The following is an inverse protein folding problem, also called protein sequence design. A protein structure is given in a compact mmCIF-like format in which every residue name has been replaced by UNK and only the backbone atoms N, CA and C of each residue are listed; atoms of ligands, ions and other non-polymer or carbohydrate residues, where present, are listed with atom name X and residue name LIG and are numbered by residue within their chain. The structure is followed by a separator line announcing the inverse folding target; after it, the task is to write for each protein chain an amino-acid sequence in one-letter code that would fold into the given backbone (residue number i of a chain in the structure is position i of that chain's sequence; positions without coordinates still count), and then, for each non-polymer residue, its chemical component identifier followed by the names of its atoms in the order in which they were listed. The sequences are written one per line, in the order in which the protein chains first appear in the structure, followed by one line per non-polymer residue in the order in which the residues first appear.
data_IF_889817384699
#
_entry.id   IF_889817384699
#
_cell.length_a   1.000
_cell.length_b   1.000
_cell.length_c   1.000
_cell.angle_alpha   90.00
_cell.angle_beta   90.00
_cell.angle_gamma   90.00
#
_symmetry.space_group_name_H-M   'P 1'
#
loop_
_entity.id
_entity.type
_entity.pdbx_description
1 polymer ?
#
# COMPACT_ATOMS: atom_id res chain seq x y z
N UNK A 1 1.48 22.51 34.14
CA UNK A 1 0.35 23.15 33.57
C UNK A 1 0.36 22.58 32.09
N UNK A 2 -0.53 21.49 31.05
CA UNK A 2 -2.00 21.22 32.16
C UNK A 2 -2.49 20.43 30.90
N UNK A 3 -2.97 19.09 31.50
CA UNK A 3 -4.00 18.29 30.93
C UNK A 3 -4.98 18.41 29.87
N UNK A 4 -5.19 17.54 28.94
CA UNK A 4 -6.21 17.03 28.17
C UNK A 4 -6.72 16.28 28.17
N UNK A 5 -7.36 15.34 29.37
CA UNK A 5 -7.76 14.67 28.99
C UNK A 5 -9.75 14.03 29.64
N UNK A 6 -10.71 13.93 28.61
CA UNK A 6 -11.15 13.50 29.44
C UNK A 6 -12.04 13.50 27.22
N UNK A 7 -13.20 12.60 27.07
CA UNK A 7 -13.81 11.33 27.45
C UNK A 7 -14.22 9.77 26.81
N UNK A 8 -14.97 9.22 27.41
CA UNK A 8 -15.67 7.86 27.21
C UNK A 8 -14.56 7.05 27.67
N UNK A 9 -14.82 6.54 28.77
CA UNK A 9 -15.43 4.95 29.56
C UNK A 9 -15.99 5.89 30.66
N UNK A 10 -17.34 4.88 30.78
CA UNK A 10 -17.80 4.44 31.72
C UNK A 10 -19.14 3.49 30.71
N UNK A 11 -18.96 2.21 31.17
CA UNK A 11 -19.75 1.53 31.81
C UNK A 11 -19.68 0.02 31.66
N UNK A 12 -18.74 -0.66 32.65
CA UNK A 12 -19.47 -2.63 32.52
C UNK A 12 -18.66 -2.88 33.96
N UNK A 13 -19.31 -2.62 34.89
CA UNK A 13 -18.65 -3.07 36.43
C UNK A 13 -19.85 -4.23 36.51
N UNK A 14 -19.08 -5.37 37.73
CA UNK A 14 -19.41 -6.99 37.83
C UNK A 14 -19.13 -7.81 37.59
N UNK A 15 -18.25 -8.38 38.15
CA UNK A 15 -18.56 -9.18 39.37
C UNK A 15 -17.17 -10.10 39.67
N UNK A 16 -16.52 -9.72 41.16
CA UNK A 16 -15.51 -10.94 41.68
C UNK A 16 -16.53 -11.79 42.32
N UNK A 17 -15.43 -12.91 41.77
CA UNK A 17 -15.65 -14.60 43.13
C UNK A 17 -13.89 -14.25 43.53
N UNK A 18 -14.44 -14.49 44.84
CA UNK A 18 -13.17 -14.84 45.74
C UNK A 18 -12.89 -16.75 46.21
N UNK A 19 -11.21 -16.59 46.03
CA UNK A 19 -10.83 -17.97 47.22
C UNK A 19 -11.40 -19.45 46.89
N UNK A 20 -9.83 -20.37 47.13
CA UNK A 20 -9.28 -20.18 48.44
C UNK A 20 -8.36 -21.75 47.67
N UNK A 21 -6.94 -21.76 47.91
CA UNK A 21 -6.44 -22.32 47.33
C UNK A 21 -6.36 -23.93 47.92
N UNK A 22 -5.52 -25.62 47.34
CA UNK A 22 -5.30 -26.11 47.51
C UNK A 22 -4.23 -26.88 46.97
N UNK A 23 -3.08 -27.11 47.22
CA UNK A 23 -2.60 -28.56 46.76
C UNK A 23 -2.27 -29.76 46.39
N UNK A 24 -2.43 -30.43 45.35
CA UNK A 24 -1.63 -32.57 45.53
C UNK A 24 -1.38 -32.58 43.98
N UNK A 25 -0.40 -33.14 43.93
CA UNK A 25 0.37 -34.45 42.57
C UNK A 25 -0.86 -35.12 42.05
N UNK A 26 -0.78 -35.64 40.49
CA UNK A 26 -0.58 -36.61 40.45
C UNK A 26 -0.66 -37.31 38.58
N UNK A 27 -0.25 -37.92 37.90
CA UNK A 27 -0.18 -38.69 36.68
C UNK A 27 -1.22 -38.34 35.41
N UNK A 28 -0.99 -38.11 34.55
CA UNK A 28 -1.75 -38.44 33.40
C UNK A 28 -2.70 -38.34 32.35
N UNK A 29 -2.41 -37.96 30.96
CA UNK A 29 -3.34 -38.11 30.03
C UNK A 29 -3.22 -37.30 28.96
N UNK A 30 -2.81 -38.57 27.58
CA UNK A 30 -2.62 -37.76 26.04
C UNK A 30 -3.65 -37.46 25.15
N UNK A 31 -5.04 -37.35 25.74
CA UNK A 31 -5.98 -37.44 24.79
C UNK A 31 -6.39 -35.96 24.64
N UNK A 32 -5.80 -35.21 25.96
CA UNK A 32 -6.76 -33.66 25.72
C UNK A 32 -6.71 -32.55 24.73
N UNK A 33 -5.64 -33.24 23.68
CA UNK A 33 -4.64 -31.66 22.82
C UNK A 33 -5.68 -31.92 21.54
N UNK A 34 -6.16 -33.25 21.01
CA UNK A 34 -6.60 -33.79 19.68
C UNK A 34 -7.91 -32.60 20.03
N UNK A 35 -8.63 -32.68 21.03
CA UNK A 35 -9.90 -32.34 21.18
C UNK A 35 -10.14 -30.86 20.87
N UNK A 36 -9.09 -30.03 21.62
CA UNK A 36 -9.17 -28.92 21.41
C UNK A 36 -8.84 -28.08 19.95
N UNK A 37 -7.97 -28.86 19.19
CA UNK A 37 -7.49 -28.44 17.75
C UNK A 37 -8.56 -28.63 16.79
N UNK A 38 -9.84 -29.68 16.76
CA UNK A 38 -10.60 -29.70 16.27
C UNK A 38 -12.00 -28.84 16.49
N UNK A 39 -11.78 -28.68 17.66
CA UNK A 39 -12.64 -27.45 18.15
C UNK A 39 -12.74 -26.66 17.51
N UNK A 40 -11.42 -25.83 17.32
CA UNK A 40 -10.58 -24.05 16.66
C UNK A 40 -11.04 -24.35 14.96
N UNK A 41 -11.34 -25.82 14.39
CA UNK A 41 -11.36 -25.55 12.66
C UNK A 41 -12.90 -25.00 12.63
N UNK A 42 -13.73 -25.72 13.77
CA UNK A 42 -15.07 -25.18 13.37
C UNK A 42 -15.43 -24.41 13.58
N UNK A 43 -15.33 -23.10 14.65
CA UNK A 43 -14.86 -21.76 14.80
C UNK A 43 -14.48 -20.62 13.88
N UNK A 44 -13.28 -21.30 13.34
CA UNK A 44 -12.77 -20.71 11.98
C UNK A 44 -13.89 -20.36 10.63
N UNK A 45 -14.39 -22.15 10.61
CA UNK A 45 -14.86 -22.46 9.42
C UNK A 45 -16.36 -21.45 9.67
N UNK A 46 -16.60 -21.07 10.95
CA UNK A 46 -18.43 -20.23 11.37
C UNK A 46 -18.10 -18.83 10.85
N UNK A 47 -16.60 -18.36 11.53
CA UNK A 47 -16.46 -16.94 11.30
C UNK A 47 -16.40 -16.62 9.57
N UNK A 48 -16.15 -17.20 8.62
CA UNK A 48 -16.03 -17.26 7.40
C UNK A 48 -16.85 -17.49 6.82
N UNK A 49 -18.09 -17.82 7.17
CA UNK A 49 -19.37 -17.84 6.86
C UNK A 49 -20.68 -16.84 7.35
N UNK A 50 -20.09 -16.13 8.47
CA UNK A 50 -20.56 -14.93 9.12
C UNK A 50 -20.04 -13.97 8.00
N UNK A 51 -18.88 -13.48 7.84
CA UNK A 51 -18.15 -12.55 7.13
C UNK A 51 -18.90 -12.28 5.54
N UNK A 52 -19.52 -13.87 5.53
CA UNK A 52 -20.32 -13.88 3.62
C UNK A 52 -21.34 -13.13 3.88
N UNK A 53 -22.10 -13.36 4.95
CA UNK A 53 -23.32 -12.72 4.88
C UNK A 53 -23.72 -11.06 4.85
N UNK A 54 -22.68 -10.54 5.68
CA UNK A 54 -22.41 -8.98 6.18
C UNK A 54 -22.19 -8.55 4.76
N UNK A 55 -22.06 -8.72 3.64
CA UNK A 55 -21.59 -8.23 2.43
C UNK A 55 -22.79 -7.89 1.66
N UNK A 56 -23.82 -8.06 2.53
CA UNK A 56 -25.04 -8.01 1.18
C UNK A 56 -25.80 -7.04 2.55
N UNK A 57 -25.73 -6.06 2.22
CA UNK A 57 -27.06 -5.26 2.94
C UNK A 57 -26.59 -3.30 2.81
N UNK A 58 -26.61 -2.97 1.44
CA UNK A 58 -26.92 -1.20 1.42
C UNK A 58 -27.85 -0.57 0.92
N UNK A 59 -28.90 -0.06 0.65
CA UNK A 59 -29.46 0.53 -0.45
C UNK A 59 -29.13 1.58 -1.14
N UNK A 60 -29.33 1.66 -2.58
CA UNK A 60 -28.68 2.69 -3.47
C UNK A 60 -29.90 3.76 -3.08
N UNK A 61 -29.86 5.02 -2.21
CA UNK A 61 -30.50 6.81 -2.56
C UNK A 61 -30.19 7.03 -4.18
N UNK A 62 -30.98 6.57 -5.03
CA UNK A 62 -30.95 7.91 -6.11
C UNK A 62 -31.07 9.12 -5.89
N UNK A 63 -29.99 9.71 -6.19
CA UNK A 63 -30.12 11.12 -6.27
C UNK A 63 -29.64 12.16 -7.63
N UNK A 64 -30.05 12.69 -8.18
CA UNK A 64 -30.64 13.13 -9.30
C UNK A 64 -29.28 14.08 -9.04
N UNK A 65 -28.06 13.82 -10.07
CA UNK A 65 -26.50 14.78 -10.16
C UNK A 65 -26.69 15.10 -11.78
N UNK A 66 -26.86 16.41 -12.18
CA UNK A 66 -26.95 17.27 -13.26
C UNK A 66 -25.08 16.97 -13.33
N UNK A 67 -24.98 16.49 -13.99
CA UNK A 67 -23.61 15.76 -14.35
C UNK A 67 -22.66 16.90 -14.77
N UNK A 68 -21.64 17.31 -14.21
CA UNK A 68 -21.16 19.57 -14.72
C UNK A 68 -19.53 18.36 -14.98
N UNK A 69 -19.09 18.86 -15.92
CA UNK A 69 -17.47 18.72 -16.85
C UNK A 69 -16.40 20.23 -16.41
N UNK A 70 -15.69 19.70 -15.89
CA UNK A 70 -14.63 21.21 -15.87
C UNK A 70 -13.29 21.02 -16.53
N UNK A 71 -13.17 22.23 -17.69
CA UNK A 71 -11.79 21.81 -18.26
C UNK A 71 -10.80 23.31 -17.91
N UNK A 72 -9.64 23.05 -17.53
CA UNK A 72 -9.01 23.63 -17.12
C UNK A 72 -8.17 23.97 -18.45
N UNK A 73 -7.94 25.22 -18.81
CA UNK A 73 -7.10 25.21 -20.02
C UNK A 73 -5.99 26.25 -19.75
N UNK A 74 -3.95 26.18 -19.36
CA UNK A 74 -3.39 27.18 -19.45
C UNK A 74 -3.45 27.97 -20.26
N UNK A 75 -3.30 29.20 -19.21
CA UNK A 75 -2.95 30.67 -20.24
C UNK A 75 -4.60 31.30 -20.57
N UNK A 76 -5.35 30.43 -19.94
CA UNK A 76 -6.62 31.35 -20.24
C UNK A 76 -7.27 31.11 -19.13
N UNK A 77 -7.83 32.92 -19.10
CA UNK A 77 -8.60 33.15 -17.50
C UNK A 77 -10.15 32.68 -17.85
N UNK A 78 -10.62 31.93 -18.99
CA UNK A 78 -11.54 31.63 -18.59
C UNK A 78 -11.79 30.30 -18.00
N UNK A 79 -13.47 30.00 -17.69
CA UNK A 79 -13.50 28.81 -16.52
C UNK A 79 -14.73 27.93 -17.75
N UNK A 80 -14.08 26.82 -18.36
CA UNK A 80 -14.79 26.33 -19.18
C UNK A 80 -15.71 25.15 -18.17
N UNK A 81 -16.82 25.04 -17.80
CA UNK A 81 -18.00 23.93 -17.57
C UNK A 81 -18.74 23.64 -18.87
N UNK A 82 -19.34 22.07 -18.92
CA UNK A 82 -20.02 21.36 -19.61
C UNK A 82 -20.95 20.76 -19.16
N UNK A 83 -22.27 20.37 -19.66
CA UNK A 83 -23.53 19.74 -18.54
C UNK A 83 -23.46 17.94 -19.50
N UNK A 84 -22.89 18.01 -20.76
CA UNK A 84 -22.39 17.19 -21.56
C UNK A 84 -21.60 16.65 -21.89
N UNK A 85 -20.90 15.18 -21.94
CA UNK A 85 -19.16 14.81 -21.95
C UNK A 85 -19.15 14.99 -23.62
N UNK A 86 -20.12 14.80 -24.24
CA UNK A 86 -20.17 15.16 -25.70
C UNK A 86 -19.11 16.87 -26.34
N UNK A 87 -19.87 17.42 -25.68
CA UNK A 87 -20.02 19.10 -25.92
C UNK A 87 -18.34 19.24 -25.21
N UNK A 88 -17.85 18.69 -23.82
CA UNK A 88 -16.24 18.51 -23.20
C UNK A 88 -15.53 17.87 -24.56
N UNK A 89 -16.01 16.97 -25.23
CA UNK A 89 -15.28 16.02 -26.40
C UNK A 89 -14.78 17.02 -27.12
N UNK A 90 -15.96 17.73 -28.02
CA UNK A 90 -15.82 18.31 -28.77
C UNK A 90 -14.62 19.62 -28.31
N UNK A 91 -15.13 20.14 -27.35
CA UNK A 91 -14.13 21.63 -26.43
C UNK A 91 -12.70 20.90 -26.90
N UNK A 92 -12.23 19.66 -26.09
CA UNK A 92 -11.37 19.32 -26.41
C UNK A 92 -10.58 18.79 -27.58
N UNK A 93 -11.23 18.68 -28.56
CA UNK A 93 -10.63 18.67 -29.75
C UNK A 93 -10.15 19.88 -30.71
N UNK A 94 -10.87 20.83 -29.63
CA UNK A 94 -10.51 22.27 -30.68
C UNK A 94 -9.02 22.86 -30.46
N UNK A 95 -8.82 23.98 -30.97
CA UNK A 95 -7.94 24.23 -30.93
C UNK A 95 -7.22 24.89 -29.34
N UNK A 96 -8.37 25.32 -28.62
CA UNK A 96 -8.49 25.68 -27.08
C UNK A 96 -7.87 24.37 -26.67
N UNK A 97 -8.89 23.63 -26.37
CA UNK A 97 -8.57 22.32 -26.43
C UNK A 97 -7.68 21.72 -26.07
N UNK A 98 -6.68 21.90 -27.65
CA UNK A 98 -5.30 20.90 -27.60
C UNK A 98 -4.22 21.79 -27.09
N UNK A 99 -4.45 22.52 -26.34
CA UNK A 99 -3.08 23.66 -25.78
C UNK A 99 -3.36 22.61 -24.50
N UNK A 100 -1.05 22.45 -24.92
CA UNK A 100 -0.45 21.47 -23.84
C UNK A 100 -0.55 21.44 -22.68
N UNK A 101 -1.27 20.88 -21.67
CA UNK A 101 -1.67 21.30 -20.23
C UNK A 101 -3.05 21.50 -20.11
N UNK A 102 -3.77 20.95 -20.87
CA UNK A 102 -5.30 21.21 -20.98
C UNK A 102 -5.65 19.76 -19.83
N UNK A 103 -6.32 20.22 -19.05
CA UNK A 103 -6.86 19.03 -17.79
C UNK A 103 -8.35 19.38 -18.20
N UNK A 104 -9.17 18.43 -17.52
CA UNK A 104 -10.72 17.79 -17.38
C UNK A 104 -10.83 17.22 -16.20
N UNK A 105 -12.06 17.48 -15.58
CA UNK A 105 -12.26 16.41 -14.66
C UNK A 105 -14.01 16.76 -14.56
N UNK A 106 -14.18 15.38 -13.95
CA UNK A 106 -16.01 15.05 -13.88
C UNK A 106 -15.80 15.73 -12.70
N UNK A 107 -17.15 16.73 -12.41
CA UNK A 107 -17.38 17.17 -10.98
C UNK A 107 -18.77 16.50 -9.94
N UNK A 108 -18.79 16.76 -9.16
CA UNK A 108 -20.35 16.59 -8.88
C UNK A 108 -21.25 17.62 -8.27
N UNK A 109 -20.54 18.99 -8.18
CA UNK A 109 -21.06 19.71 -8.03
C UNK A 109 -20.65 20.91 -8.35
N UNK A 110 -21.07 22.58 -7.95
CA UNK A 110 -20.00 23.56 -8.44
C UNK A 110 -19.09 23.84 -7.52
N UNK A 111 -19.11 23.12 -5.86
CA UNK A 111 -17.77 23.34 -4.97
C UNK A 111 -16.90 22.73 -5.49
N UNK A 112 -16.63 21.57 -6.40
CA UNK A 112 -16.22 20.23 -6.76
C UNK A 112 -15.25 21.06 -7.97
N UNK A 113 -16.64 21.64 -8.77
CA UNK A 113 -15.71 22.83 -10.00
C UNK A 113 -15.22 23.89 -9.69
N UNK A 114 -14.97 24.35 -8.38
CA UNK A 114 -14.08 25.70 -7.99
C UNK A 114 -12.87 25.33 -7.15
N UNK A 115 -13.08 24.27 -6.69
CA UNK A 115 -12.06 23.26 -6.21
C UNK A 115 -10.99 22.99 -7.29
N UNK A 116 -11.42 22.13 -8.51
CA UNK A 116 -10.75 22.05 -9.27
C UNK A 116 -9.72 23.30 -9.98
N UNK A 117 -10.09 24.25 -10.04
CA UNK A 117 -9.80 25.58 -10.66
C UNK A 117 -8.55 25.70 -9.72
N UNK A 118 -9.02 25.81 -8.48
CA UNK A 118 -8.10 26.34 -7.45
C UNK A 118 -6.88 26.11 -7.10
N UNK A 119 -7.24 24.75 -7.27
CA UNK A 119 -6.00 23.36 -7.72
C UNK A 119 -5.41 24.08 -8.68
N UNK A 120 -6.18 23.61 -9.76
CA UNK A 120 -4.63 23.89 -10.80
C UNK A 120 -4.24 25.38 -11.16
N UNK A 121 -4.88 26.31 -10.87
CA UNK A 121 -4.34 28.02 -10.20
C UNK A 121 -3.13 27.99 -9.33
N UNK A 122 -3.44 27.21 -8.11
CA UNK A 122 -2.18 27.27 -7.06
C UNK A 122 -0.90 26.09 -7.74
N UNK A 123 -1.22 25.28 -8.41
CA UNK A 123 -0.13 24.75 -8.67
C UNK A 123 0.95 25.34 -10.31
N UNK A 124 0.09 26.57 -10.44
CA UNK A 124 0.57 27.17 -11.45
C UNK A 124 1.36 28.51 -10.91
N UNK A 125 1.03 29.39 -9.86
CA UNK A 125 1.90 30.49 -9.24
C UNK A 125 3.62 29.86 -8.36
N UNK A 126 3.62 28.73 -8.65
CA UNK A 126 4.87 28.42 -8.05
C UNK A 126 6.33 28.82 -9.01
N UNK A 127 6.72 30.05 -9.48
CA UNK A 127 7.21 29.79 -10.68
C UNK A 127 7.52 31.33 -10.87
N UNK A 128 8.04 32.15 -10.41
CA UNK A 128 9.53 33.74 -10.87
C UNK A 128 10.61 33.28 -10.30
N UNK A 129 12.03 33.65 -11.08
CA UNK A 129 12.21 33.31 -12.56
C UNK A 129 13.36 33.11 -12.68
N UNK A 130 13.59 32.38 -13.39
CA UNK A 130 15.47 32.25 -14.15
C UNK A 130 14.60 31.51 -15.23
N UNK A 131 14.77 31.72 -16.44
CA UNK A 131 14.59 31.44 -17.92
C UNK A 131 15.69 30.82 -18.26
N UNK A 132 15.25 29.34 -18.68
CA UNK A 132 15.71 28.97 -20.10
C UNK A 132 14.81 27.54 -20.25
N UNK A 133 14.15 27.66 -21.22
CA UNK A 133 13.39 26.35 -21.74
C UNK A 133 12.76 25.19 -21.42
N UNK A 134 11.55 25.60 -21.61
CA UNK A 134 10.69 24.06 -21.09
C UNK A 134 10.47 23.10 -22.25
N UNK A 135 11.86 22.92 -22.72
CA UNK A 135 12.21 21.29 -23.01
C UNK A 135 11.77 20.48 -22.07
N UNK A 136 10.96 19.47 -22.09
CA UNK A 136 11.07 18.37 -20.75
C UNK A 136 12.30 17.82 -21.30
N UNK A 137 12.93 18.96 -19.97
CA UNK A 137 14.29 18.36 -18.86
C UNK A 137 14.03 16.99 -17.77
N UNK A 138 13.13 16.18 -18.32
CA UNK A 138 13.58 15.05 -17.77
C UNK A 138 15.58 15.03 -17.66
N UNK A 139 15.76 15.73 -16.54
CA UNK A 139 17.08 15.65 -16.27
C UNK A 139 17.68 14.16 -15.99
N UNK A 140 18.62 13.95 -17.00
CA UNK A 140 19.20 12.77 -17.38
C UNK A 140 19.14 11.63 -15.93
N UNK A 141 17.84 11.49 -16.35
CA UNK A 141 17.54 10.15 -15.60
C UNK A 141 18.39 8.74 -16.33
N UNK A 142 19.31 7.90 -16.01
CA UNK A 142 19.34 6.86 -16.38
C UNK A 142 18.92 5.72 -17.04
N UNK A 143 17.85 5.91 -16.60
CA UNK A 143 16.18 4.99 -16.98
C UNK A 143 15.19 5.88 -17.26
N UNK A 144 14.79 5.56 -18.41
CA UNK A 144 12.98 6.07 -19.08
C UNK A 144 12.07 5.32 -18.43
N UNK A 145 11.23 6.22 -18.05
CA UNK A 145 10.19 5.89 -17.48
C UNK A 145 9.28 4.58 -18.02
N UNK A 146 8.66 3.46 -17.08
CA UNK A 146 8.33 2.18 -17.30
C UNK A 146 6.60 2.28 -17.77
N UNK A 147 6.55 1.53 -18.82
CA UNK A 147 5.32 1.74 -19.38
C UNK A 147 4.22 1.06 -18.38
N UNK A 148 2.93 1.11 -18.01
CA UNK A 148 2.39 0.38 -17.35
C UNK A 148 1.83 -0.84 -17.73
N UNK A 149 1.65 -1.06 -19.25
CA UNK A 149 1.78 -2.61 -19.32
C UNK A 149 3.18 -3.52 -18.89
N UNK A 150 4.49 -2.85 -19.01
CA UNK A 150 5.62 -3.73 -18.40
C UNK A 150 5.29 -3.58 -16.95
N UNK A 151 5.22 -2.77 -15.96
CA UNK A 151 4.81 -3.21 -14.86
C UNK A 151 3.57 -4.40 -14.26
N UNK A 152 2.72 -4.69 -15.18
CA UNK A 152 1.89 -5.41 -15.17
C UNK A 152 2.87 -6.88 -15.42
N UNK A 153 3.17 -6.62 -16.33
CA UNK A 153 4.07 -8.21 -16.75
C UNK A 153 5.29 -8.16 -15.41
N UNK A 154 5.53 -7.57 -14.96
CA UNK A 154 6.65 -7.48 -14.05
C UNK A 154 5.92 -7.88 -12.51
N UNK A 155 4.71 -7.48 -12.07
CA UNK A 155 3.78 -7.79 -11.12
C UNK A 155 3.08 -9.37 -11.31
N UNK A 156 2.85 -9.24 -12.66
CA UNK A 156 2.86 -11.72 -13.01
C UNK A 156 3.78 -12.04 -13.19
N UNK A 157 5.01 -11.79 -13.36
CA UNK A 157 6.41 -12.85 -13.22
C UNK A 157 6.35 -12.63 -11.12
N UNK A 158 6.20 -11.67 -10.89
CA UNK A 158 6.48 -11.89 -8.87
C UNK A 158 5.42 -12.98 -9.01
N UNK A 159 3.84 -12.88 -9.43
CA UNK A 159 2.84 -13.62 -8.93
C UNK A 159 3.03 -15.15 -9.28
N UNK A 160 3.53 -15.57 -10.48
CA UNK A 160 3.65 -16.50 -11.01
C UNK A 160 5.29 -17.50 -10.69
N UNK A 161 5.95 -16.74 -9.51
CA UNK A 161 7.08 -17.17 -9.21
C UNK A 161 8.30 -17.53 -10.20
N UNK A 162 8.21 -16.55 -11.21
CA UNK A 162 9.04 -16.65 -12.62
C UNK A 162 10.34 -15.72 -11.94
N UNK A 163 11.33 -16.22 -11.91
CA UNK A 163 12.63 -15.66 -11.23
C UNK A 163 13.09 -15.07 -12.68
N UNK A 164 13.43 -15.74 -13.41
CA UNK A 164 14.08 -15.71 -15.27
C UNK A 164 13.99 -14.46 -14.92
N UNK A 165 12.30 -14.00 -15.61
CA UNK A 165 11.45 -12.87 -15.80
C UNK A 165 12.12 -11.39 -14.99
N UNK A 166 11.64 -12.11 -13.47
CA UNK A 166 11.60 -10.70 -12.85
C UNK A 166 13.45 -10.52 -13.07
N UNK A 167 14.56 -11.43 -13.15
CA UNK A 167 15.65 -10.65 -13.22
C UNK A 167 15.97 -9.97 -14.21
N UNK A 168 15.64 -10.47 -15.58
CA UNK A 168 15.28 -9.65 -16.84
C UNK A 168 14.87 -8.94 -16.75
N UNK A 169 13.73 -8.40 -16.48
CA UNK A 169 13.41 -6.99 -16.03
C UNK A 169 13.90 -6.08 -15.16
N UNK A 170 14.04 -6.31 -13.98
CA UNK A 170 15.06 -5.70 -13.00
C UNK A 170 16.24 -5.17 -13.25
N UNK A 171 17.03 -6.25 -14.16
CA UNK A 171 17.99 -5.90 -15.09
C UNK A 171 18.32 -4.43 -16.36
N UNK A 172 16.44 -4.64 -16.76
CA UNK A 172 17.09 -4.00 -17.92
C UNK A 172 16.84 -2.70 -17.68
N UNK A 173 16.29 -2.54 -16.35
CA UNK A 173 15.45 -0.82 -15.94
C UNK A 173 15.35 -1.06 -14.24
N UNK A 174 16.33 -0.68 -13.42
CA UNK A 174 16.12 -0.52 -11.81
C UNK A 174 14.46 0.15 -11.62
N UNK A 175 13.96 0.88 -12.58
CA UNK A 175 12.48 1.41 -12.00
C UNK A 175 11.50 0.76 -11.95
N UNK A 176 11.55 -0.98 -12.49
CA UNK A 176 10.39 -2.08 -11.90
C UNK A 176 10.06 -1.95 -10.31
N UNK A 177 11.52 -1.80 -9.64
CA UNK A 177 11.64 -1.61 -8.29
C UNK A 177 11.48 -0.52 -7.57
N UNK A 178 12.20 0.20 -8.36
CA UNK A 178 12.59 2.08 -7.41
C UNK A 178 11.90 3.05 -7.97
N UNK A 179 11.20 4.27 -8.01
CA UNK A 179 11.13 5.31 -8.32
C UNK A 179 12.10 6.05 -8.25
N UNK A 180 12.81 6.57 -9.00
CA UNK A 180 14.09 7.41 -8.63
C UNK A 180 13.73 8.67 -9.34
N UNK A 181 12.53 9.17 -9.46
CA UNK A 181 12.23 10.72 -9.07
C UNK A 181 11.83 11.06 -7.59
N UNK A 182 11.16 9.81 -6.84
CA UNK A 182 10.98 10.64 -5.51
C UNK A 182 11.18 9.60 -4.54
N UNK A 183 12.20 9.06 -4.52
CA UNK A 183 13.02 7.92 -3.52
C UNK A 183 11.91 7.03 -2.99
N UNK A 184 11.00 6.45 -4.22
CA UNK A 184 9.49 6.09 -3.63
C UNK A 184 9.62 4.11 -4.17
N UNK A 185 8.91 3.20 -3.62
CA UNK A 185 8.90 2.04 -4.28
C UNK A 185 7.80 2.59 -5.50
N UNK A 186 7.90 1.27 -6.73
CA UNK A 186 7.29 1.30 -7.76
C UNK A 186 5.91 0.92 -7.59
N UNK A 187 5.12 1.29 -7.82
CA UNK A 187 3.58 1.07 -7.62
C UNK A 187 3.85 -0.02 -8.74
N UNK A 188 2.95 -1.22 -8.68
CA UNK A 188 2.77 -2.32 -9.42
C UNK A 188 1.26 -2.64 -9.89
N UNK A 189 0.56 -2.08 -8.52
CA UNK A 189 -1.30 -2.41 -9.32
C UNK A 189 -1.39 -0.81 -8.14
N UNK A 190 -2.11 0.01 -9.12
CA UNK A 190 -2.29 1.57 -8.72
C UNK A 190 -3.44 1.58 -7.36
N UNK A 191 -4.63 0.50 -8.23
CA UNK A 191 -5.90 0.28 -7.01
C UNK A 191 -5.67 -0.08 -5.73
N UNK A 192 -4.75 -0.64 -5.45
CA UNK A 192 -4.36 -1.32 -3.97
C UNK A 192 -3.26 -0.34 -3.77
N UNK A 193 -2.33 -0.01 -4.91
CA UNK A 193 -0.95 0.84 -3.84
C UNK A 193 -0.24 -0.30 -3.71
N UNK A 194 -0.26 -1.50 -4.83
CA UNK A 194 0.83 -2.28 -4.16
C UNK A 194 2.48 -2.34 -4.49
N UNK A 195 3.47 -2.31 -3.98
CA UNK A 195 4.97 -2.24 -4.39
C UNK A 195 5.15 -3.78 -4.31
N UNK A 196 6.51 -4.11 -4.84
CA UNK A 196 6.75 -5.04 -5.20
C UNK A 196 6.66 -6.16 -4.02
N UNK A 197 7.09 -5.72 -2.81
CA UNK A 197 7.05 -6.55 -1.82
C UNK A 197 5.64 -7.29 -1.11
N UNK A 198 4.66 -6.19 -1.36
CA UNK A 198 3.44 -6.69 -0.81
C UNK A 198 2.89 -7.61 -2.12
N UNK A 199 2.94 -7.78 -3.40
CA UNK A 199 2.88 -8.81 -4.42
C UNK A 199 3.85 -10.33 -4.02
N UNK A 200 4.90 -10.16 -3.98
CA UNK A 200 5.45 -11.36 -3.30
C UNK A 200 4.98 -11.93 -2.15
N UNK A 201 4.85 -11.19 -0.73
CA UNK A 201 4.70 -11.80 -0.02
C UNK A 201 2.91 -12.37 -0.17
N UNK A 202 1.84 -11.85 -1.40
CA UNK A 202 0.69 -12.40 -1.53
C UNK A 202 0.87 -13.54 -2.24
N UNK A 203 1.83 -13.60 -2.59
CA UNK A 203 1.76 -15.20 -3.76
C UNK A 203 2.58 -16.05 -3.02
N UNK A 204 3.45 -15.32 -1.88
CA UNK A 204 3.82 -16.77 -0.94
C UNK A 204 5.33 -16.99 -1.79
N UNK A 205 5.98 -15.69 -2.37
CA UNK A 205 7.37 -16.04 -2.97
C UNK A 205 8.22 -15.37 -2.09
N UNK A 206 9.34 -16.66 -1.94
CA UNK A 206 10.06 -16.43 -1.17
C UNK A 206 11.57 -16.22 -1.74
N UNK A 207 11.73 -16.32 -2.77
CA UNK A 207 13.12 -16.10 -3.68
C UNK A 207 12.35 -14.40 -4.19
N UNK A 208 11.77 -14.27 -4.60
CA UNK A 208 11.17 -12.42 -4.99
C UNK A 208 11.31 -11.90 -3.68
N UNK A 209 11.07 -12.43 -2.46
CA UNK A 209 11.33 -10.90 -1.16
C UNK A 209 12.70 -10.95 -0.97
N UNK A 210 13.35 -12.16 -0.75
CA UNK A 210 15.19 -12.13 -0.59
C UNK A 210 15.48 -11.40 -2.08
N UNK A 211 15.58 -11.42 -3.13
CA UNK A 211 15.99 -10.64 -4.25
C UNK A 211 15.37 -9.06 -3.92
N UNK A 212 14.42 -8.67 -4.45
CA UNK A 212 14.14 -7.38 -3.65
C UNK A 212 15.07 -6.72 -2.67
N UNK A 213 14.72 -7.17 -1.20
CA UNK A 213 15.62 -6.78 -0.23
C UNK A 213 16.76 -6.72 -0.53
N UNK A 214 17.60 -7.82 -0.89
CA UNK A 214 19.35 -7.57 -1.19
C UNK A 214 19.28 -6.24 -2.11
N UNK A 215 18.40 -6.25 -3.46
CA UNK A 215 18.67 -5.77 -4.48
C UNK A 215 18.37 -3.82 -3.42
N UNK A 216 17.72 -3.43 -2.99
CA UNK A 216 17.26 -2.48 -2.30
C UNK A 216 18.59 -1.82 -1.23
N UNK A 217 19.42 -3.35 -0.34
CA UNK A 217 20.15 -3.23 0.48
C UNK A 217 21.76 -3.09 -0.39
N UNK A 218 22.00 -3.28 -2.16
CA UNK A 218 22.97 -3.14 -2.53
C UNK A 218 23.41 -1.85 -3.19
N UNK A 219 24.37 -1.17 -1.82
CA UNK A 219 24.86 0.35 -2.64
C UNK A 219 25.06 0.27 -4.11
N UNK A 220 25.99 -0.60 -4.51
CA UNK A 220 26.18 -0.75 -6.57
C UNK A 220 24.84 -0.62 -7.06
N UNK A 221 24.00 -1.08 -6.85
CA UNK A 221 22.98 -1.33 -7.74
C UNK A 221 22.05 -0.17 -7.33
N UNK A 222 21.96 0.15 -6.12
CA UNK A 222 21.13 1.92 -6.34
C UNK A 222 22.10 3.01 -6.62
N UNK A 223 23.51 3.14 -6.39
CA UNK A 223 24.12 4.16 -7.09
C UNK A 223 24.17 3.84 -8.86
N UNK A 224 23.93 2.90 -9.64
CA UNK A 224 23.67 2.73 -10.51
C UNK A 224 22.32 3.14 -11.02
N UNK A 225 21.30 2.52 -10.27
CA UNK A 225 19.53 2.76 -10.47
C UNK A 225 19.67 4.12 -10.53
N UNK A 226 20.55 5.01 -9.80
CA UNK A 226 20.42 6.99 -9.36
C UNK A 226 21.40 7.87 -10.53
N UNK A 227 21.99 6.70 -10.32
CA UNK A 227 23.15 7.42 -11.55
C UNK A 227 24.34 8.47 -10.29
N UNK A 228 23.98 8.12 -9.05
CA UNK A 228 24.38 9.15 -8.23
C UNK A 228 25.15 8.64 -6.72
N UNK A 229 26.12 9.10 -6.31
CA UNK A 229 26.61 7.63 -5.09
C UNK A 229 26.42 9.08 -3.50
N UNK A 230 25.56 10.01 -3.77
CA UNK A 230 25.35 10.73 -3.06
C UNK A 230 23.87 10.47 -2.05
N UNK A 231 24.05 10.23 -1.03
CA UNK A 231 22.97 9.60 0.18
C UNK A 231 22.54 8.51 -0.08
N UNK A 232 23.23 7.35 -0.99
CA UNK A 232 22.52 6.10 -1.38
C UNK A 232 22.35 5.09 -0.34
N UNK A 233 23.00 5.75 1.36
CA UNK A 233 23.06 4.81 2.71
C UNK A 233 21.56 5.09 3.08
N UNK A 234 21.28 6.36 3.11
CA UNK A 234 19.70 7.33 3.41
C UNK A 234 18.60 6.93 2.64
N UNK A 235 18.92 6.75 1.23
CA UNK A 235 18.18 6.37 0.37
C UNK A 235 17.36 4.93 0.50
N UNK A 236 18.99 3.90 0.67
CA UNK A 236 18.05 2.65 1.05
C UNK A 236 17.71 2.48 1.95
N UNK A 237 17.65 3.04 2.95
CA UNK A 237 17.19 2.94 4.22
C UNK A 237 15.78 3.41 4.27
N UNK A 238 15.35 4.63 3.56
CA UNK A 238 13.94 5.11 3.08
C UNK A 238 13.09 4.47 2.37
N UNK A 239 13.75 3.60 1.24
CA UNK A 239 13.46 2.87 0.42
C UNK A 239 12.88 1.69 1.11
N UNK A 240 13.87 1.18 1.70
CA UNK A 240 13.61 -0.47 2.32
C UNK A 240 12.44 -0.35 3.55
N UNK A 241 12.59 0.99 3.99
CA UNK A 241 11.27 1.33 5.37
C UNK A 241 9.92 1.32 4.22
N UNK A 242 10.03 2.35 2.97
CA UNK A 242 8.64 2.31 2.62
C UNK A 242 8.45 0.96 1.92
N UNK A 243 9.25 0.46 1.72
CA UNK A 243 8.56 -0.85 1.36
C UNK A 243 8.37 -2.50 2.38
N UNK A 244 8.91 -1.51 3.34
CA UNK A 244 8.47 -2.98 3.96
C UNK A 244 6.93 -2.14 5.06
N UNK A 245 6.95 -1.06 5.32
CA UNK A 245 5.98 -0.42 6.35
C UNK A 245 4.85 0.22 5.79
N UNK A 246 4.96 0.61 4.36
CA UNK A 246 3.79 1.21 3.53
C UNK A 246 2.89 0.02 3.36
N UNK A 247 1.79 0.82 4.46
CA UNK A 247 0.39 -0.24 3.92
C UNK A 247 -0.51 0.06 2.68
N UNK A 248 -0.76 -0.87 2.32
CA UNK A 248 -2.24 -1.07 1.02
C UNK A 248 -2.76 0.10 1.54
N UNK A 249 -3.49 0.40 0.31
CA UNK A 249 -4.97 1.70 0.40
C UNK A 249 -6.27 1.16 0.74
N UNK A 250 -6.37 -0.55 0.25
CA UNK A 250 -7.42 -0.71 0.76
C UNK A 250 -7.77 -1.41 2.46
N UNK A 251 -6.63 -2.38 2.75
CA UNK A 251 -7.35 -2.51 3.81
C UNK A 251 -6.28 -1.95 5.32
N UNK A 252 -5.06 -1.33 4.61
CA UNK A 252 -4.28 -0.66 5.56
C UNK A 252 -3.24 -1.85 5.83
N UNK A 253 -3.11 -2.96 4.81
CA UNK A 253 -2.27 -3.97 5.11
C UNK A 253 -0.63 -3.87 4.86
N UNK A 254 0.09 -4.02 5.21
CA UNK A 254 1.51 -4.09 5.27
C UNK A 254 1.98 -5.56 4.47
N UNK A 255 3.40 -5.33 3.87
CA UNK A 255 3.83 -6.73 3.22
C UNK A 255 3.80 -7.97 4.69
N UNK A 256 4.26 -7.55 5.86
CA UNK A 256 3.84 -8.62 7.13
C UNK A 256 2.42 -8.97 7.04
N UNK A 257 1.52 -8.35 7.31
CA UNK A 257 0.62 -8.41 7.05
C UNK A 257 -0.25 -9.65 6.11
N UNK A 258 0.17 -9.62 5.11
CA UNK A 258 0.57 -10.82 3.83
C UNK A 258 1.00 -11.70 4.15
N UNK A 259 2.28 -11.31 4.53
CA UNK A 259 3.14 -13.14 4.79
C UNK A 259 2.28 -13.38 5.93
N UNK A 260 1.64 -13.24 7.27
CA UNK A 260 1.13 -13.62 8.28
C UNK A 260 -0.17 -14.33 7.81
N UNK A 261 -0.69 -13.50 6.80
CA UNK A 261 -2.07 -14.00 6.19
C UNK A 261 -2.22 -15.55 5.12
N UNK A 262 -0.39 -15.27 5.04
CA UNK A 262 -0.49 -16.60 3.78
C UNK A 262 0.77 -17.82 4.76
N UNK A 263 0.54 -17.95 5.86
CA UNK A 263 0.97 -18.36 7.19
C UNK A 263 2.58 -18.73 6.13
N UNK A 264 3.19 -18.29 5.83
CA UNK A 264 4.72 -18.19 5.56
C UNK A 264 5.52 -17.69 6.17
N UNK A 265 6.02 -18.79 6.86
CA UNK A 265 7.56 -18.63 8.21
C UNK A 265 8.47 -18.06 7.79
N UNK A 266 9.18 -18.45 6.74
CA UNK A 266 10.25 -17.92 5.81
C UNK A 266 10.41 -16.34 5.59
N UNK A 267 9.11 -16.27 4.91
CA UNK A 267 8.93 -14.82 4.19
C UNK A 267 8.69 -13.82 5.77
N UNK A 268 7.96 -14.26 6.84
CA UNK A 268 7.78 -13.36 8.16
C UNK A 268 8.86 -13.22 8.46
N UNK A 269 9.97 -14.64 8.70
CA UNK A 269 11.95 -14.16 9.07
C UNK A 269 12.03 -13.73 8.46
N UNK A 270 12.07 -13.12 7.17
CA UNK A 270 13.10 -12.31 6.06
C UNK A 270 12.46 -11.11 6.28
N UNK A 271 11.73 -10.65 7.13
CA UNK A 271 11.13 -9.40 7.06
C UNK A 271 11.42 -8.86 8.11
N UNK A 272 11.37 -9.57 9.67
CA UNK A 272 11.46 -9.34 10.65
C UNK A 272 12.88 -9.38 10.83
N UNK A 273 13.60 -10.22 10.36
CA UNK A 273 15.17 -10.06 10.38
C UNK A 273 15.85 -8.17 10.13
N UNK A 274 15.02 -7.20 9.22
CA UNK A 274 15.18 -6.00 9.09
C UNK A 274 14.63 -5.09 10.77
N UNK A 275 15.71 -4.70 11.31
CA UNK A 275 15.34 -4.05 12.69
C UNK A 275 13.93 -2.69 12.34
N UNK A 276 14.24 -2.20 11.04
CA UNK A 276 13.46 -1.17 10.83
C UNK A 276 11.96 -1.63 10.57
N UNK A 277 11.81 -3.03 10.31
CA UNK A 277 10.03 -3.51 10.02
C UNK A 277 9.31 -3.45 11.30
N UNK A 278 8.48 -2.54 11.15
CA UNK A 278 7.32 -2.89 12.03
C UNK A 278 7.10 -4.18 12.63
N UNK A 279 6.89 -4.18 13.55
CA UNK A 279 6.70 -5.86 14.05
C UNK A 279 5.34 -6.09 14.82
N UNK A 280 4.42 -4.90 14.83
CA UNK A 280 3.18 -4.68 15.27
C UNK A 280 2.27 -3.52 14.56
N UNK A 281 2.24 -3.49 12.88
CA UNK A 281 1.42 -2.59 12.70
C UNK A 281 0.12 -3.11 12.28
N UNK A 282 -0.49 -2.00 12.95
CA UNK A 282 -2.29 -1.71 12.92
C UNK A 282 -2.58 -1.96 11.42
N UNK A 283 -3.46 -2.89 11.19
CA UNK A 283 -4.54 -3.16 9.94
C UNK A 283 -5.60 -2.08 9.74
N UNK A 284 -6.76 -1.69 9.24
CA UNK A 284 -7.67 -1.01 9.34
C UNK A 284 -8.69 -1.63 10.00
N UNK A 285 -9.13 -2.64 10.52
CA UNK A 285 -9.39 -3.17 11.25
C UNK A 285 -9.41 -3.61 12.26
N UNK A 286 -7.92 -2.97 12.78
CA UNK A 286 -7.10 -2.92 14.13
C UNK A 286 -6.99 -4.73 14.03
N UNK A 287 -7.05 -5.45 13.57
CA UNK A 287 -6.61 -6.79 13.85
C UNK A 287 -5.38 -7.43 13.57
N UNK A 288 -4.16 -6.64 14.17
CA UNK A 288 -2.81 -7.49 13.86
C UNK A 288 -3.06 -8.35 14.94
N UNK A 289 -3.72 -8.18 16.26
CA UNK A 289 -3.40 -9.01 17.47
C UNK A 289 -3.84 -10.74 17.04
N UNK A 290 -4.81 -10.84 16.23
CA UNK A 290 -5.02 -12.47 15.98
C UNK A 290 -4.63 -13.23 15.39
N UNK A 291 -3.81 -12.43 14.62
CA UNK A 291 -3.06 -13.46 12.90
C UNK A 291 -1.67 -14.03 13.97
N UNK A 292 -1.32 -12.97 14.44
CA UNK A 292 0.24 -13.01 15.04
C UNK A 292 0.56 -13.69 16.51
N UNK A 293 -0.31 -13.56 17.15
CA UNK A 293 -0.20 -14.61 18.52
C UNK A 293 0.49 -15.85 18.70
N UNK A 294 -0.32 -16.57 18.11
CA UNK A 294 -0.43 -17.87 17.66
C UNK A 294 1.27 -18.05 16.79
N UNK A 295 1.63 -17.08 15.96
CA UNK A 295 2.38 -17.13 14.70
C UNK A 295 4.27 -17.26 15.55
N UNK A 296 4.16 -15.39 15.76
CA UNK A 296 5.28 -14.96 16.67
C UNK A 296 5.48 -15.87 18.05
N UNK A 297 4.46 -16.43 18.56
CA UNK A 297 4.87 -17.57 19.60
C UNK A 297 5.55 -18.40 19.70
N UNK A 298 5.44 -19.17 17.88
CA UNK A 298 5.88 -20.15 17.33
C UNK A 298 7.60 -19.97 17.04
N UNK A 299 7.32 -18.39 16.26
CA UNK A 299 8.78 -17.63 16.13
C UNK A 299 9.75 -17.69 17.38
N UNK A 300 9.11 -17.48 18.87
CA UNK A 300 9.63 -16.89 20.32
C UNK A 300 10.21 -18.75 20.50
N UNK A 301 9.26 -19.62 20.26
CA UNK A 301 9.72 -20.91 20.75
C UNK A 301 10.97 -21.67 19.52
N UNK A 302 11.10 -21.37 18.59
CA UNK A 302 11.84 -21.78 17.37
C UNK A 302 13.47 -20.96 17.71
N UNK A 303 13.41 -19.64 18.19
CA UNK A 303 14.30 -19.02 18.63
C UNK A 303 15.43 -19.44 19.90
N UNK A 304 14.17 -20.22 20.69
CA UNK A 304 14.77 -20.70 22.27
C UNK A 304 15.14 -22.25 22.33
N UNK A 305 15.19 -22.73 21.19
CA UNK A 305 15.62 -24.29 21.14
C UNK A 305 16.97 -24.45 20.16
#
# INVERSE_FOLDING_TARGET
MGNYISKYFNNLSLQSINTDSENVNDTGSDDLQTSKCLQNEQELLNITQTIKSDLNLTPKLKRNTSKIFAAYVPDSPERYAFHDFKELKSFLDSPVGKIKGTRFKRCQNENDFDSFYNEQLSASTCTEDINSSSSSIEQDLPYKEIPARRLTDFRIAIEKCDHGIFDELVHENPRFLVNTSNDLPTILQLGCRYNALHCACLASNFVAVQKILNLIRDKSWLTNAYSTDKCVIERSENLLDAMLNTPDKLKNNTPLHYACIKANFEIVDALLNFRICKREPLNRFKIFRLYIFNFLTVIKIKNKL
#
